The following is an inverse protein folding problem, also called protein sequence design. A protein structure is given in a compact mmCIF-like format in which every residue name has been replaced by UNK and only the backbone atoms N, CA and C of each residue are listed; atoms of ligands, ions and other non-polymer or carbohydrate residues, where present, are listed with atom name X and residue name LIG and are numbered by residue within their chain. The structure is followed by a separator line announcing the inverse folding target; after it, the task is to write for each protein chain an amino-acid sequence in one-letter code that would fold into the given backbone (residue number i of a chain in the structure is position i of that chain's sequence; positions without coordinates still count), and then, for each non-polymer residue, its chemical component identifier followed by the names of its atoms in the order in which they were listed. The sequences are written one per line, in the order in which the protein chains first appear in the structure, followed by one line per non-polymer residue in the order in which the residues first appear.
data_IF_972406845855
#
_entry.id   IF_972406845855
#
_cell.length_a   1.000
_cell.length_b   1.000
_cell.length_c   1.000
_cell.angle_alpha   90.00
_cell.angle_beta   90.00
_cell.angle_gamma   90.00
#
_symmetry.space_group_name_H-M   'P 1'
#
loop_
_entity.id
_entity.type
_entity.pdbx_description
1 polymer ?
#
# COMPACT_ATOMS: atom_id res chain seq x y z
N UNK A 1 -13.14 -11.66 -3.77
CA UNK A 1 -11.98 -11.30 -3.29
C UNK A 1 -11.00 -12.44 -3.13
N UNK A 2 -10.83 -12.79 -2.10
CA UNK A 2 -10.12 -14.02 -1.85
C UNK A 2 -10.44 -15.09 -2.84
N UNK A 3 -9.38 -15.81 -2.68
CA UNK A 3 -9.12 -16.97 -3.41
C UNK A 3 -9.36 -18.22 -2.77
N UNK A 4 -9.74 -19.40 -3.62
CA UNK A 4 -10.05 -20.96 -2.65
C UNK A 4 -8.49 -20.48 -1.97
N UNK A 5 -9.04 -21.31 -0.74
CA UNK A 5 -8.17 -22.04 0.56
C UNK A 5 -7.10 -22.79 -0.72
N UNK A 6 -6.25 -23.53 -0.33
CA UNK A 6 -5.22 -23.89 -0.87
C UNK A 6 -4.33 -23.82 -2.65
N UNK A 7 -5.02 -22.80 -3.06
CA UNK A 7 -4.56 -21.84 -4.17
C UNK A 7 -3.53 -21.36 -4.31
N UNK A 8 -2.77 -21.43 -5.38
CA UNK A 8 -1.32 -20.46 -4.98
C UNK A 8 -1.39 -19.35 -4.96
N UNK A 9 -2.93 -18.64 -5.66
CA UNK A 9 -3.15 -17.18 -5.68
C UNK A 9 -3.56 -16.67 -4.03
N UNK A 10 -4.05 -17.78 -3.79
CA UNK A 10 -4.71 -17.16 -1.47
C UNK A 10 -3.38 -17.07 -1.01
N UNK A 11 -2.00 -18.34 -1.44
CA UNK A 11 -0.92 -18.56 -1.06
C UNK A 11 -0.10 -16.91 -1.15
N UNK A 12 -0.29 -16.64 -2.39
CA UNK A 12 0.67 -15.31 -2.40
C UNK A 12 -0.04 -14.13 -1.88
N UNK A 13 -1.72 -14.16 -1.75
CA UNK A 13 -2.24 -12.83 -1.35
C UNK A 13 -2.02 -13.15 0.26
N UNK A 14 -1.94 -13.69 1.04
CA UNK A 14 -1.59 -13.93 2.28
C UNK A 14 0.09 -13.76 2.57
N UNK A 15 0.80 -14.18 1.69
CA UNK A 15 2.28 -13.35 1.72
C UNK A 15 2.24 -11.88 1.27
N UNK A 16 1.38 -11.07 0.29
CA UNK A 16 1.03 -10.14 0.55
C UNK A 16 0.64 -8.94 1.28
N UNK A 17 -0.31 -9.58 2.29
CA UNK A 17 -1.03 -9.27 3.43
C UNK A 17 0.17 -9.38 4.64
N UNK A 18 0.68 -10.37 4.63
CA UNK A 18 1.83 -10.46 5.87
C UNK A 18 2.79 -9.47 5.89
N UNK A 19 3.47 -9.07 4.11
CA UNK A 19 4.46 -8.05 3.97
C UNK A 19 4.13 -6.79 3.98
N UNK A 20 2.77 -6.42 3.69
CA UNK A 20 2.07 -5.35 3.74
C UNK A 20 2.13 -5.15 5.85
N UNK A 21 1.51 -5.66 6.23
CA UNK A 21 1.30 -5.70 7.60
C UNK A 21 2.76 -5.23 8.25
N UNK A 22 3.73 -5.98 7.91
CA UNK A 22 4.96 -6.29 9.07
C UNK A 22 5.82 -4.96 8.58
N UNK A 23 5.84 -5.13 6.68
CA UNK A 23 7.08 -3.77 6.58
C UNK A 23 6.62 -2.27 6.02
N UNK A 24 4.92 -2.60 5.51
CA UNK A 24 4.39 -1.22 5.40
C UNK A 24 3.85 -0.13 6.11
N UNK A 25 3.14 -1.40 6.70
CA UNK A 25 2.20 -0.81 7.58
C UNK A 25 2.71 -0.42 8.67
N UNK A 26 3.63 -0.80 9.02
CA UNK A 26 4.39 -0.58 10.34
C UNK A 26 5.71 0.93 10.48
N UNK A 27 5.89 0.55 9.19
CA UNK A 27 7.11 1.72 8.72
C UNK A 27 6.38 3.28 8.71
N UNK A 28 5.06 3.51 7.79
CA UNK A 28 4.00 4.41 7.63
C UNK A 28 3.66 5.15 9.37
N UNK A 29 3.63 3.82 10.10
CA UNK A 29 2.47 4.06 11.30
C UNK A 29 3.21 4.79 12.08
N UNK A 30 4.66 4.66 12.47
CA UNK A 30 5.55 5.08 13.48
C UNK A 30 5.88 6.57 12.78
N UNK A 31 5.59 7.13 11.11
CA UNK A 31 5.31 8.34 11.20
C UNK A 31 4.32 9.52 11.66
N UNK A 32 3.37 8.30 12.30
CA UNK A 32 2.63 9.06 12.93
C UNK A 32 2.31 9.76 13.95
N UNK A 33 3.78 9.14 15.26
CA UNK A 33 3.93 9.12 16.52
C UNK A 33 4.47 10.72 16.30
N UNK A 34 3.83 11.44 17.13
CA UNK A 34 4.02 12.82 17.39
C UNK A 34 5.31 13.14 18.19
N UNK A 35 6.03 12.19 18.68
CA UNK A 35 7.06 12.33 18.99
C UNK A 35 8.26 11.64 18.83
N UNK A 36 7.70 11.33 17.62
CA UNK A 36 9.72 10.76 16.88
C UNK A 36 10.47 11.49 16.60
N UNK A 37 11.42 11.16 16.62
CA UNK A 37 12.66 11.83 16.64
C UNK A 37 13.06 11.85 15.38
N UNK A 38 13.87 13.01 14.36
CA UNK A 38 14.32 13.65 13.23
C UNK A 38 15.05 12.23 12.82
N UNK A 39 15.92 11.63 13.79
CA UNK A 39 17.14 10.68 13.35
C UNK A 39 15.76 9.35 12.91
N UNK A 40 14.76 9.16 13.72
CA UNK A 40 14.16 7.97 13.67
C UNK A 40 12.70 8.32 12.59
N UNK A 41 12.48 9.26 12.27
CA UNK A 41 12.06 9.63 11.18
C UNK A 41 12.45 9.23 9.41
N UNK A 42 13.81 9.86 9.41
CA UNK A 42 14.57 9.49 8.95
C UNK A 42 15.11 8.12 8.50
N UNK A 43 15.17 7.12 9.42
CA UNK A 43 14.95 5.47 9.29
C UNK A 43 13.70 5.20 8.45
N UNK A 44 12.61 5.60 8.93
CA UNK A 44 11.55 5.02 8.55
C UNK A 44 11.49 5.51 7.14
N UNK A 45 11.66 7.05 6.92
CA UNK A 45 11.39 7.58 5.71
C UNK A 45 12.61 6.28 4.47
N UNK A 46 13.86 5.97 5.19
CA UNK A 46 14.89 5.22 3.97
C UNK A 46 13.91 3.72 4.21
N UNK A 47 13.33 3.10 5.35
CA UNK A 47 12.84 2.11 4.82
C UNK A 47 11.47 2.06 3.77
N UNK A 48 10.78 2.87 3.79
CA UNK A 48 9.49 3.34 3.16
C UNK A 48 9.99 3.37 1.72
N UNK A 49 11.25 3.98 1.33
CA UNK A 49 11.92 4.01 0.17
C UNK A 49 12.19 2.46 -0.22
N UNK A 50 13.47 1.68 0.59
CA UNK A 50 13.43 0.30 0.33
C UNK A 50 12.29 0.07 -0.42
N UNK A 51 10.96 0.09 0.50
CA UNK A 51 9.35 -1.04 0.32
C UNK A 51 9.18 -0.43 -1.04
N UNK A 52 8.97 0.79 -1.07
CA UNK A 52 8.04 0.98 -2.31
C UNK A 52 9.16 0.74 -3.74
N UNK A 53 10.91 0.73 -3.37
CA UNK A 53 11.00 0.27 -4.54
C UNK A 53 10.74 -1.44 -5.08
N UNK A 54 10.53 -2.19 -3.78
CA UNK A 54 10.29 -3.24 -3.74
C UNK A 54 8.94 -3.84 -4.35
N UNK A 55 7.65 -2.92 -3.69
CA UNK A 55 6.13 -2.80 -4.57
C UNK A 55 6.49 -2.27 -5.81
N UNK A 56 6.93 -1.60 -6.56
CA UNK A 56 7.18 -1.06 -7.49
C UNK A 56 7.55 -1.96 -8.77
N UNK A 57 8.33 -3.16 -8.20
CA UNK A 57 8.79 -4.06 -8.75
C UNK A 57 8.11 -5.06 -8.99
N UNK A 58 7.29 -5.04 -7.95
CA UNK A 58 6.70 -6.60 -8.09
C UNK A 58 5.14 -5.77 -8.71
N UNK A 59 4.68 -4.86 -8.59
CA UNK A 59 3.64 -4.27 -9.75
C UNK A 59 3.70 -3.82 -11.42
N UNK A 60 5.19 -4.11 -11.32
CA UNK A 60 5.43 -3.79 -12.82
C UNK A 60 4.53 -4.75 -13.73
N UNK A 61 4.28 -4.41 -14.48
CA UNK A 61 3.26 -5.36 -15.87
C UNK A 61 2.40 -5.82 -14.74
N UNK A 62 1.81 -5.85 -14.13
CA UNK A 62 0.40 -6.13 -13.23
C UNK A 62 -0.10 -5.09 -12.53
N UNK A 63 -1.57 -5.38 -12.67
CA UNK A 63 -2.99 -4.43 -12.22
C UNK A 63 -3.04 -4.76 -10.88
N UNK A 64 -2.81 -5.57 -10.34
CA UNK A 64 -2.87 -6.05 -8.86
C UNK A 64 -1.55 -6.98 -8.19
N UNK A 65 -1.85 -6.80 -6.68
CA UNK A 65 -1.23 -7.50 -6.15
C UNK A 65 -1.10 -9.59 -6.57
N UNK A 66 -1.81 -9.80 -6.38
CA UNK A 66 -2.07 -11.25 -6.87
C UNK A 66 -2.39 -11.49 -8.73
N UNK A 67 -2.24 -10.18 -9.03
CA UNK A 67 -2.16 -10.43 -10.40
C UNK A 67 -3.40 -9.50 -11.27
N UNK A 68 -4.14 -10.53 -12.05
CA UNK A 68 -4.93 -9.13 -12.68
C UNK A 68 -6.40 -8.96 -12.15
N UNK A 69 -6.52 -9.28 -10.77
CA UNK A 69 -8.17 -9.45 -10.26
C UNK A 69 -7.58 -9.02 -8.87
N UNK A 70 -8.44 -7.36 -8.49
CA UNK A 70 -8.34 -7.03 -7.08
C UNK A 70 -8.62 -7.78 -6.22
N UNK A 71 -8.30 -7.66 -5.08
CA UNK A 71 -7.69 -8.38 -4.12
C UNK A 71 -8.10 -7.71 -2.69
N UNK A 72 -8.19 -8.38 -1.23
CA UNK A 72 -8.03 -7.54 -0.38
C UNK A 72 -6.83 -7.09 0.62
N UNK A 73 -5.94 -7.63 -0.32
CA UNK A 73 -4.32 -6.95 -0.38
C UNK A 73 -4.26 -5.68 -1.23
N UNK A 74 -4.79 -5.64 -2.06
CA UNK A 74 -4.91 -3.91 -3.03
C UNK A 74 -5.75 -2.95 -1.82
N UNK A 75 -6.60 -3.88 -1.25
CA UNK A 75 -7.62 -2.12 -0.37
C UNK A 75 -6.58 -2.48 0.52
N UNK A 76 -5.87 -2.98 1.12
CA UNK A 76 -5.13 -2.59 2.46
C UNK A 76 -4.04 -1.84 1.84
N UNK A 77 -3.30 -2.31 0.96
CA UNK A 77 -1.93 -1.23 0.25
C UNK A 77 -2.53 -0.14 -0.09
N UNK A 78 -3.56 0.02 -0.61
CA UNK A 78 -4.25 1.49 -1.07
C UNK A 78 -4.16 2.41 0.35
N UNK A 79 -4.44 2.05 1.01
CA UNK A 79 -5.28 2.38 2.20
C UNK A 79 -3.63 2.92 3.09
N UNK A 80 -2.84 1.62 3.36
CA UNK A 80 -1.38 2.29 3.71
C UNK A 80 -0.66 3.76 2.95
N UNK A 81 -0.84 3.24 1.90
CA UNK A 81 -0.13 4.08 0.62
C UNK A 81 -1.22 5.57 0.81
N UNK A 82 -2.06 5.90 1.11
CA UNK A 82 -2.90 6.66 1.10
C UNK A 82 -2.39 7.96 2.23
N UNK A 83 -1.78 6.96 2.91
CA UNK A 83 -1.31 8.15 4.03
C UNK A 83 -0.22 8.70 3.64
N UNK A 84 0.61 8.22 2.61
CA UNK A 84 1.48 9.23 2.12
C UNK A 84 1.20 10.57 1.92
N UNK A 85 0.09 11.22 1.48
CA UNK A 85 -0.53 12.38 1.43
C UNK A 85 -0.55 13.01 2.99
N UNK A 86 -1.18 12.13 3.47
CA UNK A 86 -1.35 13.18 5.07
C UNK A 86 0.04 13.27 6.05
N UNK A 87 0.85 12.53 5.56
CA UNK A 87 2.69 12.09 5.73
C UNK A 87 3.34 13.42 5.22
N UNK A 88 2.66 13.55 4.04
CA UNK A 88 3.64 14.50 2.96
C UNK A 88 5.04 13.68 2.43
N UNK A 89 4.93 12.29 2.33
CA UNK A 89 5.82 11.46 1.37
C UNK A 89 5.88 11.68 0.22
N UNK A 90 6.45 11.93 -0.63
CA UNK A 90 6.65 11.92 -1.84
C UNK A 90 6.66 10.54 -2.49
N UNK A 91 5.85 10.47 -3.18
CA UNK A 91 5.47 9.06 -4.06
C UNK A 91 6.00 9.03 -5.39
N UNK A 92 6.41 10.26 -5.92
CA UNK A 92 6.58 10.45 -7.49
C UNK A 92 7.92 9.77 -8.06
N UNK A 93 8.76 9.02 -7.15
CA UNK A 93 9.87 8.22 -7.60
C UNK A 93 9.27 6.98 -8.19
N UNK A 94 7.65 6.73 -8.02
CA UNK A 94 7.88 5.55 -8.40
C UNK A 94 6.49 5.57 -8.92
N UNK A 95 6.54 5.79 -10.33
CA UNK A 95 5.45 6.08 -11.26
C UNK A 95 4.50 4.52 -11.18
N UNK A 96 4.56 3.78 -11.38
CA UNK A 96 3.99 2.37 -11.14
C UNK A 96 3.34 2.32 -9.95
N UNK A 97 3.60 2.81 -9.27
CA UNK A 97 3.12 2.82 -7.70
C UNK A 97 2.20 3.88 -7.66
N UNK A 98 1.82 5.87 -8.00
CA UNK A 98 1.17 6.10 -8.53
C UNK A 98 0.11 5.61 -9.33
N UNK A 99 0.87 5.23 -10.48
CA UNK A 99 -0.46 4.41 -10.97
C UNK A 99 -1.01 3.74 -10.66
N UNK A 100 -1.11 2.84 -9.71
CA UNK A 100 -1.48 1.49 -9.53
C UNK A 100 -2.62 2.32 -8.32
N UNK A 101 -1.98 3.33 -7.29
CA UNK A 101 -2.73 4.27 -6.41
C UNK A 101 -4.38 4.85 -7.28
N UNK A 102 -3.95 5.32 -8.25
CA UNK A 102 -4.66 6.11 -8.95
C UNK A 102 -5.85 5.38 -9.52
N UNK A 103 -5.50 3.98 -10.41
CA UNK A 103 -6.38 2.81 -10.13
C UNK A 103 -7.43 2.19 -9.51
N UNK A 104 -6.77 1.95 -8.43
CA UNK A 104 -7.37 1.38 -7.15
C UNK A 104 -8.57 2.91 -6.46
N UNK A 105 -8.00 3.82 -6.70
CA UNK A 105 -9.22 4.67 -6.30
C UNK A 105 -9.98 4.59 -6.71
N UNK A 106 -9.64 4.91 -8.48
CA UNK A 106 -10.95 4.44 -9.37
C UNK A 106 -12.32 3.90 -9.19
N UNK A 107 -11.84 2.53 -8.56
CA UNK A 107 -12.87 1.41 -8.23
C UNK A 107 -14.31 2.37 -7.65
N UNK A 108 -15.32 1.95 -7.98
CA UNK A 108 -16.61 2.63 -7.31
C UNK A 108 -16.34 2.10 -5.91
N UNK A 109 -16.26 1.03 -4.90
CA UNK A 109 -16.23 0.22 -3.63
C UNK A 109 -15.24 1.35 -3.18
N UNK A 110 -13.73 1.36 -3.48
CA UNK A 110 -12.95 1.69 -3.00
C UNK A 110 -13.25 3.51 -2.67
N UNK A 111 -13.79 4.33 -3.45
CA UNK A 111 -14.52 5.57 -3.69
C UNK A 111 -15.50 5.71 -2.23
N UNK A 112 -16.21 4.59 -2.25
CA UNK A 112 -17.28 4.82 -1.08
C UNK A 112 -16.73 4.39 0.35
N UNK A 113 -15.85 3.81 0.49
CA UNK A 113 -15.47 3.07 1.68
C UNK A 113 -14.22 4.33 2.31
N UNK A 114 -13.78 5.28 1.30
CA UNK A 114 -13.21 6.63 1.81
C UNK A 114 -13.64 7.42 1.92
N UNK A 115 -14.89 7.65 1.46
CA UNK A 115 -16.08 9.02 1.77
C UNK A 115 -16.25 8.20 2.87
N UNK A 116 -17.14 7.11 3.52
CA UNK A 116 -17.55 6.96 4.45
C UNK A 116 -16.47 6.94 5.92
N UNK A 117 -15.43 7.27 5.60
CA UNK A 117 -14.04 7.22 6.75
C UNK A 117 -13.47 8.68 6.48
N UNK A 118 -14.36 9.10 5.56
CA UNK A 118 -13.82 11.27 5.91
C UNK A 118 -12.17 10.96 5.01
N UNK A 119 -11.71 10.48 4.18
CA UNK A 119 -10.57 10.35 3.72
C UNK A 119 -10.57 10.60 2.36
N UNK A 120 -9.43 11.31 1.80
CA UNK A 120 -9.74 12.22 0.74
C UNK A 120 -9.95 11.24 -1.13
N UNK A 121 -10.81 11.18 -2.16
CA UNK A 121 -10.78 10.71 -2.74
C UNK A 121 -10.49 10.90 -3.92
#
# INVERSE_FOLDING_TARGET
MVPQAGSMERYRLMESLNFISTEIHKSFGALFNPNITPAHKEQQLALIEKRCDVLSQQLEGRQYLAGDAFSVADAYLFTVLSWSKVLNVDMTKWPTLTDYIDRVAGRPAVKEAMKAEGLPG
#
